data_IF_749759364581
#
_entry.id   IF_749759364581
#
_cell.length_a   1.000
_cell.length_b   1.000
_cell.length_c   1.000
_cell.angle_alpha   90.00
_cell.angle_beta   90.00
_cell.angle_gamma   90.00
#
_symmetry.space_group_name_H-M   'P 1'
#
loop_
_entity.id
_entity.type
_entity.pdbx_description
1 polymer ?
#
# COMPACT_ATOMS: atom_id res chain seq x y z
N UNK A 1 4.89 -9.77 0.60
CA UNK A 1 3.72 -9.34 2.06
C UNK A 1 3.84 -8.09 2.65
N UNK A 2 2.56 -7.45 1.91
CA UNK A 2 2.71 -6.16 2.29
C UNK A 2 2.10 -5.84 3.66
N UNK A 3 1.31 -4.87 3.35
CA UNK A 3 0.27 -4.54 4.82
C UNK A 3 -0.80 -4.53 4.18
N UNK A 4 -2.25 -5.15 5.21
CA UNK A 4 -3.49 -5.40 5.79
C UNK A 4 -3.99 -4.15 6.06
N UNK A 5 -5.06 -3.19 5.40
CA UNK A 5 -5.01 -1.98 5.65
C UNK A 5 -7.22 -1.90 5.58
N UNK A 6 -7.50 -2.39 6.80
CA UNK A 6 -9.08 -2.24 6.94
C UNK A 6 -9.60 -0.56 6.67
N UNK A 7 -10.69 -0.23 5.57
CA UNK A 7 -10.91 0.54 4.96
C UNK A 7 -12.75 0.97 5.45
N UNK A 8 -13.03 -0.27 5.61
CA UNK A 8 -14.65 0.07 6.04
C UNK A 8 -15.23 -1.24 6.56
N UNK A 9 -16.35 -1.73 6.92
CA UNK A 9 -16.57 -2.91 7.42
C UNK A 9 -16.94 -3.79 5.93
N UNK A 10 -16.11 -4.99 5.58
CA UNK A 10 -16.04 -5.61 4.66
C UNK A 10 -15.33 -5.30 2.79
N UNK A 11 -14.67 -4.44 3.53
CA UNK A 11 -13.11 -3.92 2.58
C UNK A 11 -12.38 -3.90 3.00
N UNK A 12 -11.74 -4.91 2.75
CA UNK A 12 -9.73 -5.09 3.01
C UNK A 12 -9.32 -4.54 2.01
N UNK A 13 -8.28 -3.85 2.35
CA UNK A 13 -7.02 -3.43 1.19
C UNK A 13 -5.83 -3.78 1.58
N UNK A 14 -4.80 -4.12 0.54
CA UNK A 14 -3.83 -4.88 0.26
C UNK A 14 -2.75 -3.61 -0.13
N UNK A 15 -2.07 -3.24 0.39
CA UNK A 15 -0.98 -2.38 0.36
C UNK A 15 0.13 -3.22 -0.07
N UNK A 16 0.34 -3.36 -1.51
CA UNK A 16 1.80 -4.20 -1.63
C UNK A 16 3.11 -3.61 -1.58
N UNK A 17 4.51 -4.59 -0.66
CA UNK A 17 5.43 -4.51 -0.07
C UNK A 17 6.21 -3.59 -0.72
N UNK A 18 6.26 -4.11 -2.76
CA UNK A 18 6.57 -3.19 -3.39
C UNK A 18 6.63 -1.59 -3.66
N UNK A 19 5.19 -1.04 -3.72
CA UNK A 19 4.74 0.19 -3.19
C UNK A 19 5.22 0.75 -2.06
N UNK A 20 5.57 0.28 -1.00
CA UNK A 20 6.14 1.09 0.01
C UNK A 20 7.80 0.68 -0.24
N UNK A 21 8.49 0.07 -1.32
CA UNK A 21 9.62 0.11 -1.38
C UNK A 21 10.04 1.30 -2.02
N UNK A 22 8.95 1.44 -3.22
CA UNK A 22 8.94 2.65 -4.32
C UNK A 22 9.16 4.10 -3.27
N UNK A 23 8.14 3.89 -2.18
CA UNK A 23 8.08 5.12 -1.88
C UNK A 23 9.52 5.52 -0.86
N UNK A 24 9.98 4.91 -0.56
CA UNK A 24 11.29 4.63 -0.05
C UNK A 24 12.39 4.45 -1.07
N UNK A 25 11.85 4.90 -2.44
CA UNK A 25 13.59 5.07 -3.32
C UNK A 25 13.99 3.81 -3.42
N UNK A 26 13.10 2.68 -3.61
CA UNK A 26 14.12 1.46 -4.26
C UNK A 26 14.85 0.67 -2.56
N UNK A 27 15.04 1.41 -1.78
CA UNK A 27 15.63 1.10 -1.03
C UNK A 27 14.80 -0.35 -0.40
N UNK A 28 15.84 -1.37 -0.35
CA UNK A 28 15.54 -2.66 0.71
C UNK A 28 14.77 -2.97 1.79
N UNK A 29 13.43 -2.85 1.65
CA UNK A 29 12.82 -2.88 3.24
C UNK A 29 13.19 -4.13 3.60
N UNK A 30 14.35 -4.63 4.38
CA UNK A 30 14.49 -5.62 5.26
C UNK A 30 13.52 -5.80 6.19
N UNK A 31 12.88 -5.04 7.20
CA UNK A 31 11.86 -5.14 8.10
C UNK A 31 10.77 -4.21 7.79
N UNK A 32 9.41 -4.39 7.61
CA UNK A 32 8.13 -3.84 7.34
C UNK A 32 7.92 -2.97 8.68
N UNK A 33 8.24 -3.35 9.82
CA UNK A 33 7.76 -3.31 11.26
C UNK A 33 8.25 -2.22 11.03
N UNK A 34 9.74 -1.84 10.62
CA UNK A 34 10.51 -0.78 10.88
C UNK A 34 9.52 0.44 10.79
N UNK A 35 9.25 0.73 9.28
CA UNK A 35 9.35 1.53 7.77
C UNK A 35 7.14 1.72 8.18
N UNK A 36 6.84 0.33 8.95
CA UNK A 36 5.20 1.05 9.47
C UNK A 36 4.94 0.38 9.86
N UNK A 37 3.93 0.95 11.45
CA UNK A 37 3.34 0.03 12.12
C UNK A 37 2.12 -0.35 12.43
N UNK A 38 1.88 -1.59 13.36
CA UNK A 38 0.45 -1.68 13.13
C UNK A 38 -0.19 -0.91 13.97
N UNK A 39 -0.96 0.02 13.27
CA UNK A 39 -2.13 1.15 14.08
C UNK A 39 -1.48 2.37 13.47
N UNK A 40 -0.67 2.43 12.72
CA UNK A 40 -0.20 4.24 12.30
C UNK A 40 -1.30 4.53 11.31
N UNK A 41 -1.50 5.72 11.43
CA UNK A 41 -2.47 6.17 10.05
C UNK A 41 -1.68 6.63 8.90
N UNK A 42 -1.84 6.06 8.00
CA UNK A 42 -1.00 5.92 6.98
C UNK A 42 -2.20 7.01 5.85
N UNK A 43 -1.87 7.36 4.62
CA UNK A 43 -2.72 8.04 3.57
C UNK A 43 -2.35 6.92 2.15
N UNK A 44 -3.55 6.10 1.74
CA UNK A 44 -3.24 5.22 0.96
C UNK A 44 -4.26 5.88 -0.32
N UNK A 45 -4.03 5.47 -1.17
CA UNK A 45 -5.12 5.95 -2.65
C UNK A 45 -5.48 4.72 -3.21
N UNK A 46 -6.72 3.87 -3.54
CA UNK A 46 -7.12 2.86 -4.10
C UNK A 46 -6.37 3.19 -5.88
N UNK A 47 -6.07 2.36 -6.11
CA UNK A 47 -5.28 1.97 -7.43
C UNK A 47 -5.81 1.02 -8.47
N UNK A 48 -6.44 0.04 -7.78
CA UNK A 48 -7.09 -0.98 -8.35
C UNK A 48 -8.12 -1.73 -7.74
N UNK A 49 -9.67 -2.33 -7.66
CA UNK A 49 -10.62 -2.84 -7.75
C UNK A 49 -10.65 -4.50 -8.10
N UNK A 50 -10.47 -5.14 -7.52
CA UNK A 50 -10.89 -6.35 -8.30
C UNK A 50 -11.98 -6.94 -8.04
N UNK A 51 -12.79 -7.85 -8.88
CA UNK A 51 -14.16 -8.13 -9.04
C UNK A 51 -14.32 -8.92 -8.25
N UNK A 52 -13.10 -9.47 -7.28
CA UNK A 52 -13.23 -10.22 -6.14
C UNK A 52 -12.88 -9.62 -5.07
N UNK A 53 -13.67 -8.43 -4.71
CA UNK A 53 -13.52 -7.85 -3.61
C UNK A 53 -12.20 -7.28 -3.02
N UNK A 54 -11.16 -7.36 -3.21
CA UNK A 54 -9.92 -6.77 -3.63
C UNK A 54 -9.24 -6.13 -3.40
N UNK A 55 -9.24 -4.60 -2.91
CA UNK A 55 -8.59 -3.49 -3.19
C UNK A 55 -7.25 -3.42 -3.26
N UNK A 56 -6.60 -3.19 -4.43
CA UNK A 56 -5.08 -2.70 -4.24
C UNK A 56 -4.98 -1.51 -4.01
N UNK A 57 -4.30 -1.06 -2.69
CA UNK A 57 -3.89 0.04 -2.15
C UNK A 57 -2.31 0.65 -2.83
N UNK A 58 -1.97 1.87 -2.88
CA UNK A 58 -1.16 2.66 -3.10
C UNK A 58 -0.37 3.68 -2.41
N UNK A 59 0.44 4.17 -1.23
CA UNK A 59 0.48 4.61 -0.66
C UNK A 59 0.15 6.75 -1.34
N UNK A 60 -0.11 7.26 -0.83
CA UNK A 60 -0.48 8.49 -1.52
C UNK A 60 0.58 9.65 -1.99
N UNK A 61 1.50 9.35 -1.23
CA UNK A 61 3.38 9.66 -1.19
C UNK A 61 4.26 9.06 -2.47
N UNK A 62 3.77 8.29 -3.08
CA UNK A 62 4.15 8.44 -4.41
C UNK A 62 4.21 9.02 -5.37
N UNK A 63 5.20 9.50 -6.39
CA UNK A 63 5.01 10.39 -7.54
C UNK A 63 4.43 9.98 -8.20
N UNK A 64 3.46 10.69 -9.18
CA UNK A 64 2.52 10.27 -9.81
C UNK A 64 3.15 9.51 -11.33
N UNK A 65 4.25 9.45 -11.65
CA UNK A 65 4.68 8.90 -12.48
C UNK A 65 4.80 7.23 -12.46
N UNK A 66 4.11 6.56 -11.51
CA UNK A 66 3.55 5.17 -11.49
C UNK A 66 2.36 4.54 -12.16
N UNK A 67 1.61 5.63 -11.99
CA UNK A 67 -0.08 5.57 -12.85
C UNK A 67 -0.04 4.65 -14.30
N UNK A 68 0.84 4.94 -14.78
CA UNK A 68 1.41 4.66 -16.44
C UNK A 68 1.94 3.35 -16.55
N UNK A 69 1.54 2.62 -16.73
CA UNK A 69 2.12 1.22 -17.53
C UNK A 69 0.39 0.60 -17.37
#
# INVERSE_FOLDING_TARGET
FGAFVNLAPGKDGLLHISQIRKMHGGKRIENLEEVMKVGEKIEVVINEIDPKGKYSLVPANLPEEAKSE
#
